data_IF_514330117389
#
_entry.id   IF_514330117389
#
_cell.length_a   1.000
_cell.length_b   1.000
_cell.length_c   1.000
_cell.angle_alpha   90.00
_cell.angle_beta   90.00
_cell.angle_gamma   90.00
#
_symmetry.space_group_name_H-M   'P 1'
#
loop_
_entity.id
_entity.type
_entity.pdbx_description
1 polymer ?
#
# COMPACT_ATOMS: atom_id res chain seq x y z
N UNK A 1 -9.02 -17.38 -6.36
CA UNK A 1 -8.39 -17.51 -5.25
C UNK A 1 -7.26 -18.41 -4.82
N UNK A 2 -5.99 -17.14 -4.60
CA UNK A 2 -4.78 -17.56 -4.56
C UNK A 2 -4.53 -17.38 -2.90
N UNK A 3 -4.29 -18.54 -2.40
CA UNK A 3 -3.86 -18.46 -1.14
C UNK A 3 -2.41 -18.27 -0.40
N UNK A 4 -2.42 -17.51 0.31
CA UNK A 4 -1.13 -16.55 0.78
C UNK A 4 -0.79 -16.18 2.01
N UNK A 5 0.57 -16.55 2.09
CA UNK A 5 1.31 -16.29 3.60
C UNK A 5 2.28 -15.09 3.49
N UNK A 6 1.70 -14.20 4.40
CA UNK A 6 2.67 -13.22 4.38
C UNK A 6 3.82 -13.33 5.63
N UNK A 7 5.32 -13.55 5.14
CA UNK A 7 6.37 -13.29 6.34
C UNK A 7 6.99 -12.15 6.74
N UNK A 8 6.81 -11.19 7.45
CA UNK A 8 7.03 -9.45 8.02
C UNK A 8 5.65 -8.95 7.84
N UNK A 9 5.65 -8.12 8.72
CA UNK A 9 4.54 -7.31 8.73
C UNK A 9 4.48 -5.90 9.08
N UNK A 10 6.20 -5.98 8.50
CA UNK A 10 6.81 -4.31 8.60
C UNK A 10 5.64 -3.50 7.20
N UNK A 11 6.45 -2.20 6.95
CA UNK A 11 5.88 -1.85 6.19
C UNK A 11 5.17 -2.46 4.91
N UNK A 12 6.10 -3.61 4.85
CA UNK A 12 5.66 -3.85 3.40
C UNK A 12 4.80 -4.37 3.49
N UNK A 13 4.43 -5.69 4.65
CA UNK A 13 3.69 -6.42 4.60
C UNK A 13 2.43 -6.01 5.02
N UNK A 14 2.55 -4.87 5.67
CA UNK A 14 1.27 -3.47 5.91
C UNK A 14 0.37 -3.55 4.70
N UNK A 15 1.25 -2.91 3.62
CA UNK A 15 0.77 -2.55 2.36
C UNK A 15 0.02 -3.88 1.54
N UNK A 16 0.99 -5.13 1.31
CA UNK A 16 0.43 -6.10 0.59
C UNK A 16 -0.92 -6.45 1.25
N UNK A 17 -1.25 -6.51 2.94
CA UNK A 17 -2.54 -6.58 2.98
C UNK A 17 -3.66 -5.62 2.86
N UNK A 18 -2.82 -4.02 2.78
CA UNK A 18 -3.51 -3.22 2.46
C UNK A 18 -4.14 -3.29 0.74
N UNK A 19 -3.03 -4.41 0.08
CA UNK A 19 -3.51 -4.18 -1.74
C UNK A 19 -4.47 -5.23 -1.37
N UNK A 20 -4.53 -6.30 -0.75
CA UNK A 20 -5.11 -7.48 -0.52
C UNK A 20 -6.52 -7.81 0.03
N UNK A 21 -6.71 -6.65 0.83
CA UNK A 21 -8.25 -6.69 1.79
C UNK A 21 -9.66 -6.76 1.00
N UNK A 22 -9.33 -6.04 -0.13
CA UNK A 22 -10.82 -6.13 -0.71
C UNK A 22 -10.78 -6.99 -2.21
N UNK A 23 -9.48 -7.64 -2.58
CA UNK A 23 -9.43 -8.49 -3.47
C UNK A 23 -10.00 -10.05 -3.21
N UNK A 24 -11.10 -10.29 -4.08
CA UNK A 24 -11.82 -11.56 -3.91
C UNK A 24 -10.91 -12.70 -4.56
N UNK A 25 -10.03 -12.28 -5.68
CA UNK A 25 -8.73 -13.44 -5.79
C UNK A 25 -7.82 -13.67 -4.64
N UNK A 26 -7.97 -13.34 -3.37
CA UNK A 26 -6.92 -13.67 -2.71
C UNK A 26 -7.38 -13.68 -1.03
N UNK A 27 -6.89 -14.73 -0.67
CA UNK A 27 -7.03 -15.51 0.50
C UNK A 27 -5.60 -15.29 1.45
N UNK A 28 -5.39 -14.26 2.50
CA UNK A 28 -4.49 -14.53 3.52
C UNK A 28 -4.90 -15.42 4.41
N UNK A 29 -4.21 -16.39 4.12
CA UNK A 29 -4.29 -17.84 5.37
C UNK A 29 -3.27 -17.14 6.99
N UNK A 30 -2.26 -16.11 6.61
CA UNK A 30 -1.69 -15.54 8.01
C UNK A 30 -0.75 -14.77 7.78
N UNK A 31 -0.33 -14.03 9.10
CA UNK A 31 0.84 -13.06 8.77
C UNK A 31 1.44 -13.23 10.18
N UNK A 32 3.03 -13.29 9.93
CA UNK A 32 4.27 -13.40 10.89
C UNK A 32 5.15 -12.31 10.62
N UNK A 33 5.04 -11.69 12.05
CA UNK A 33 5.82 -10.73 12.43
C UNK A 33 6.86 -11.14 13.97
N UNK A 34 7.92 -11.28 13.83
CA UNK A 34 8.71 -10.98 15.50
C UNK A 34 8.49 -9.84 16.38
N UNK A 35 8.31 -8.72 15.69
CA UNK A 35 7.93 -7.77 16.45
C UNK A 35 6.18 -7.26 16.60
N UNK A 36 5.75 -7.56 17.61
CA UNK A 36 4.14 -8.08 17.79
C UNK A 36 3.52 -6.17 17.89
N UNK A 37 4.01 -5.22 17.80
CA UNK A 37 4.05 -3.94 17.26
C UNK A 37 4.41 -3.34 15.95
N UNK A 38 4.67 -4.31 14.73
CA UNK A 38 4.38 -4.54 13.55
C UNK A 38 3.20 -3.75 12.91
N UNK A 39 3.34 -2.56 12.31
CA UNK A 39 2.02 -1.98 11.86
C UNK A 39 1.00 -2.89 10.67
N UNK A 40 1.83 -3.76 10.28
CA UNK A 40 0.78 -4.96 9.75
C UNK A 40 0.13 -5.85 10.36
N UNK A 41 0.44 -5.73 11.67
CA UNK A 41 0.04 -6.97 12.98
C UNK A 41 -1.22 -6.50 13.15
N UNK A 42 -1.53 -4.98 13.44
CA UNK A 42 -3.07 -4.49 14.13
C UNK A 42 -3.47 -4.80 12.66
N UNK A 43 -3.76 -4.55 11.25
CA UNK A 43 -4.68 -4.59 10.29
C UNK A 43 -4.74 -6.05 9.63
N UNK A 44 -3.68 -6.88 10.24
CA UNK A 44 -4.26 -8.50 10.07
C UNK A 44 -5.20 -9.08 11.39
N UNK A 45 -4.97 -8.63 12.01
CA UNK A 45 -5.88 -9.02 13.30
C UNK A 45 -7.51 -8.06 12.64
N UNK A 46 -7.40 -6.82 12.38
CA UNK A 46 -8.55 -5.92 12.10
C UNK A 46 -9.81 -6.84 10.95
N UNK A 47 -8.69 -7.63 9.90
CA UNK A 47 -9.10 -8.76 8.81
C UNK A 47 -9.37 -9.38 9.19
N UNK A 48 -9.35 -9.89 10.27
CA UNK A 48 -9.05 -11.84 10.71
C UNK A 48 -8.70 -12.38 10.52
N UNK A 49 -7.60 -12.00 10.16
CA UNK A 49 -6.07 -13.00 9.51
C UNK A 49 -5.50 -13.33 10.75
N UNK A 50 -4.73 -14.54 10.69
CA UNK A 50 -4.49 -15.09 12.13
C UNK A 50 -2.88 -14.42 11.97
N UNK A 51 -2.21 -14.39 13.19
CA UNK A 51 -1.29 -13.93 13.33
C UNK A 51 -0.35 -14.61 13.94
N UNK A 52 0.85 -15.06 13.85
CA UNK A 52 1.90 -15.31 14.35
C UNK A 52 3.51 -14.79 14.64
N UNK A 53 3.99 -15.36 15.88
CA UNK A 53 5.23 -14.72 15.78
C UNK A 53 6.53 -15.85 15.21
N UNK A 54 6.18 -17.16 15.45
CA UNK A 54 7.06 -17.97 14.37
C UNK A 54 6.49 -18.34 13.07
N UNK A 55 6.96 -18.05 11.74
CA UNK A 55 6.68 -18.56 10.53
C UNK A 55 6.53 -20.10 10.12
N UNK A 56 7.25 -20.67 10.74
CA UNK A 56 7.33 -21.52 10.73
C UNK A 56 6.22 -22.40 11.24
N UNK A 57 6.32 -22.18 12.24
CA UNK A 57 4.51 -22.53 13.05
C UNK A 57 3.34 -22.08 12.18
N UNK A 58 3.58 -20.76 11.24
CA UNK A 58 2.19 -20.47 10.25
C UNK A 58 2.74 -21.45 9.14
N UNK A 59 3.73 -21.67 8.40
CA UNK A 59 3.94 -22.52 7.42
C UNK A 59 3.21 -23.73 7.66
N UNK A 60 3.82 -24.54 8.70
CA UNK A 60 3.28 -26.01 9.11
C UNK A 60 1.72 -25.68 9.45
N UNK A 61 0.95 -25.09 9.57
CA UNK A 61 -0.06 -24.32 10.21
C UNK A 61 -0.72 -24.40 8.87
N UNK A 62 -0.26 -23.74 7.40
CA UNK A 62 -1.24 -23.99 6.34
C UNK A 62 -0.41 -24.86 5.13
N UNK A 63 -1.32 -25.83 4.93
CA UNK A 63 -0.58 -27.07 4.07
C UNK A 63 -1.12 -26.34 2.44
N UNK A 64 -2.12 -25.94 2.50
CA UNK A 64 -2.51 -25.50 1.16
C UNK A 64 -2.15 -24.42 0.74
N UNK A 65 -0.86 -23.21 1.35
CA UNK A 65 -0.57 -22.08 0.35
C UNK A 65 0.08 -22.13 -0.67
N UNK A 66 -0.54 -21.51 -1.75
CA UNK A 66 0.04 -21.38 -3.14
C UNK A 66 1.28 -20.17 -3.02
N UNK A 67 0.97 -19.26 -2.23
CA UNK A 67 1.93 -18.30 -2.53
C UNK A 67 2.62 -17.96 -0.85
N UNK A 68 4.06 -17.65 -0.54
CA UNK A 68 4.44 -17.53 0.85
C UNK A 68 5.28 -15.69 -0.16
N UNK A 69 4.71 -14.69 0.73
CA UNK A 69 5.68 -13.81 0.09
C UNK A 69 6.40 -13.43 1.51
N UNK A 70 7.90 -13.16 1.66
CA UNK A 70 8.60 -12.80 2.55
C UNK A 70 9.21 -11.75 2.01
N UNK A 71 8.78 -10.60 3.28
CA UNK A 71 9.02 -9.25 3.43
C UNK A 71 9.64 -9.30 4.16
N UNK A 72 10.69 -10.12 4.91
CA UNK A 72 11.77 -9.80 6.46
C UNK A 72 13.09 -9.12 5.35
N UNK A 73 13.08 -9.12 4.88
CA UNK A 73 14.75 -8.76 4.10
C UNK A 73 16.05 -9.53 4.97
N UNK A 74 15.45 -10.71 5.55
CA UNK A 74 16.28 -11.15 6.23
C UNK A 74 16.97 -12.70 5.22
N UNK A 75 17.92 -12.88 4.89
CA UNK A 75 18.51 -14.32 4.09
C UNK A 75 18.47 -15.39 4.80
N UNK A 76 18.85 -15.31 6.36
CA UNK A 76 18.48 -16.53 7.09
C UNK A 76 17.07 -16.94 7.11
N UNK A 77 16.00 -16.21 7.24
CA UNK A 77 14.36 -15.99 6.97
C UNK A 77 14.19 -17.20 5.61
N UNK A 78 14.24 -16.29 4.35
CA UNK A 78 14.49 -16.34 3.59
C UNK A 78 15.08 -17.88 2.91
N UNK A 79 15.96 -18.15 3.44
CA UNK A 79 16.54 -20.38 3.50
C UNK A 79 15.43 -21.02 4.02
N UNK A 80 15.18 -20.24 5.31
CA UNK A 80 14.02 -21.17 6.14
C UNK A 80 12.90 -21.14 5.10
N UNK A 81 12.11 -20.53 4.98
CA UNK A 81 10.99 -20.70 4.37
C UNK A 81 11.53 -21.72 3.20
N UNK A 82 12.58 -20.96 2.53
CA UNK A 82 12.60 -22.41 1.07
C UNK A 82 12.44 -23.47 1.68
N UNK A 83 13.09 -23.82 2.40
CA UNK A 83 13.23 -24.92 3.22
C UNK A 83 11.88 -25.80 4.15
N UNK A 84 11.27 -24.83 4.22
CA UNK A 84 9.79 -24.92 5.13
C UNK A 84 8.52 -24.84 4.68
N UNK A 85 8.49 -24.60 3.37
CA UNK A 85 7.16 -23.97 2.27
C UNK A 85 6.76 -25.33 1.75
N UNK A 86 5.16 -25.38 1.93
CA UNK A 86 4.68 -26.86 1.07
C UNK A 86 5.45 -26.79 -0.22
N UNK A 87 5.88 -28.24 -1.37
CA UNK A 87 6.16 -28.00 -2.36
C UNK A 87 5.50 -27.41 -3.33
N UNK A 88 4.50 -27.74 -3.50
CA UNK A 88 3.54 -26.89 -4.31
C UNK A 88 4.02 -25.29 -4.37
N UNK A 89 4.06 -24.51 -3.01
CA UNK A 89 4.17 -23.35 -2.68
C UNK A 89 5.32 -22.18 -3.60
N UNK A 90 4.91 -21.51 -4.24
CA UNK A 90 6.06 -20.30 -5.18
C UNK A 90 6.09 -19.80 -3.11
N UNK A 91 7.77 -18.97 -3.96
CA UNK A 91 8.31 -18.06 -2.61
C UNK A 91 8.00 -16.69 -3.46
N UNK A 92 7.81 -15.83 -2.90
CA UNK A 92 8.44 -13.82 -3.38
C UNK A 92 8.73 -13.29 -2.48
N UNK A 93 10.43 -13.88 -2.35
CA UNK A 93 11.48 -13.24 -1.31
C UNK A 93 12.61 -12.82 -1.71
N UNK A 94 13.42 -12.48 -1.03
CA UNK A 94 14.81 -11.67 -0.58
C UNK A 94 14.67 -10.43 -1.96
N UNK A 95 15.75 -10.54 -2.76
CA UNK A 95 15.57 -9.69 -3.65
C UNK A 95 14.47 -8.72 -4.97
N UNK A 96 13.96 -10.19 -4.81
CA UNK A 96 12.33 -9.75 -5.53
C UNK A 96 11.10 -9.21 -5.12
N UNK A 97 11.02 -9.83 -4.04
CA UNK A 97 9.91 -8.89 -2.61
C UNK A 97 10.32 -7.45 -2.93
N UNK A 98 11.69 -7.47 -2.72
CA UNK A 98 12.02 -5.70 -1.97
C UNK A 98 12.31 -5.24 -3.29
N UNK A 99 12.31 -5.90 -4.35
CA UNK A 99 12.24 -4.79 -5.91
C UNK A 99 10.80 -4.32 -6.08
N UNK A 100 9.72 -5.13 -6.11
CA UNK A 100 8.24 -5.28 -5.89
C UNK A 100 7.82 -4.14 -5.51
N UNK A 101 8.34 -4.16 -3.91
CA UNK A 101 8.06 -3.29 -2.68
C UNK A 101 8.39 -1.72 -2.93
N UNK A 102 9.78 -1.13 -3.71
CA UNK A 102 10.36 -0.35 -3.98
C UNK A 102 9.50 0.04 -5.50
N UNK A 103 9.23 -0.53 -6.00
CA UNK A 103 8.77 -0.10 -7.38
C UNK A 103 6.87 0.62 -6.85
N UNK A 104 6.31 -0.58 -5.56
CA UNK A 104 5.05 0.21 -5.80
C UNK A 104 5.38 1.07 -4.71
N UNK A 105 6.02 1.33 -3.64
CA UNK A 105 6.51 2.52 -2.87
C UNK A 105 6.76 3.76 -4.02
N UNK A 106 7.37 3.73 -5.35
CA UNK A 106 7.31 4.93 -6.20
C UNK A 106 6.29 5.19 -6.51
N UNK A 107 5.82 3.91 -6.73
CA UNK A 107 4.13 4.44 -7.40
C UNK A 107 3.12 5.35 -6.31
N UNK A 108 2.80 4.64 -5.20
CA UNK A 108 2.33 5.25 -4.31
C UNK A 108 2.90 7.02 -3.88
N UNK A 109 4.08 7.55 -3.88
CA UNK A 109 4.39 8.32 -4.19
C UNK A 109 4.23 9.31 -4.87
N UNK A 110 4.59 9.11 -6.16
CA UNK A 110 3.80 9.72 -7.13
C UNK A 110 2.44 10.30 -7.44
N UNK A 111 1.73 9.05 -6.94
CA UNK A 111 0.25 9.23 -7.10
C UNK A 111 -0.24 10.23 -5.70
N UNK A 112 0.21 10.35 -4.80
CA UNK A 112 -0.16 11.07 -3.26
C UNK A 112 0.43 12.50 -4.15
N UNK A 113 1.53 12.87 -4.55
CA UNK A 113 2.19 14.05 -5.10
C UNK A 113 1.15 14.48 -6.31
N UNK A 114 0.45 13.70 -7.16
CA UNK A 114 -0.05 14.12 -8.61
C UNK A 114 -1.48 14.79 -7.67
N UNK A 115 -2.05 14.05 -6.12
CA UNK A 115 -3.40 14.42 -5.68
C UNK A 115 -2.96 15.71 -5.23
N UNK A 116 -2.07 15.81 -4.48
CA UNK A 116 -1.20 16.80 -3.78
C UNK A 116 -1.88 18.40 -4.87
N UNK A 117 -0.79 18.53 -6.21
CA UNK A 117 -0.56 18.98 -6.74
C UNK A 117 -1.81 19.48 -7.34
N UNK A 118 -3.38 18.33 -7.92
CA UNK A 118 -4.57 19.20 -8.04
C UNK A 118 -4.98 19.83 -6.86
N UNK A 119 -5.16 19.44 -5.66
CA UNK A 119 -5.60 19.86 -4.74
C UNK A 119 -4.89 21.55 -4.51
N UNK A 120 -3.69 21.81 -4.86
CA UNK A 120 -3.06 23.22 -4.61
C UNK A 120 -3.77 23.82 -6.11
N UNK A 121 -3.82 23.39 -6.89
CA UNK A 121 -4.14 23.44 -8.63
C UNK A 121 -5.68 24.32 -8.22
N UNK A 122 -6.46 23.82 -7.55
CA UNK A 122 -8.04 23.45 -7.13
C UNK A 122 -7.74 25.03 -6.39
N UNK A 123 -7.38 25.00 -5.11
CA UNK A 123 -6.88 26.37 -4.14
C UNK A 123 -6.37 27.42 -5.08
N UNK A 124 -5.28 27.25 -5.79
CA UNK A 124 -5.38 28.68 -6.74
C UNK A 124 -6.31 28.59 -7.73
N UNK A 125 -7.12 28.27 -8.07
CA UNK A 125 -8.21 29.05 -8.91
C UNK A 125 -9.73 29.44 -7.82
N UNK A 126 -9.68 28.70 -7.24
CA UNK A 126 -10.34 29.64 -6.24
C UNK A 126 -10.06 30.92 -5.76
N UNK A 127 -8.55 31.05 -5.50
CA UNK A 127 -8.30 32.62 -5.38
C UNK A 127 -8.27 33.40 -6.58
N UNK A 128 -7.42 32.89 -7.87
CA UNK A 128 -7.06 33.53 -8.57
C UNK A 128 -8.30 33.80 -9.42
N UNK A 129 -10.00 33.91 -9.03
CA UNK A 129 -11.27 34.22 -9.07
C UNK A 129 -11.38 35.51 -7.88
N UNK A 130 -10.79 35.59 -7.02
CA UNK A 130 -10.52 35.94 -5.64
C UNK A 130 -9.99 37.72 -5.86
N UNK A 131 -8.49 37.77 -6.86
CA UNK A 131 -7.69 38.52 -7.11
C UNK A 131 -8.59 39.69 -8.38
N UNK A 132 -8.92 39.08 -9.42
CA UNK A 132 -9.57 39.64 -10.56
C UNK A 132 -11.04 40.47 -10.65
N UNK A 133 -11.58 39.51 -9.64
CA UNK A 133 -13.04 39.35 -9.74
C UNK A 133 -13.99 40.55 -8.24
N UNK A 134 -13.00 41.33 -7.46
CA UNK A 134 -13.18 41.91 -6.25
C UNK A 134 -12.66 43.44 -5.95
N UNK A 135 -11.24 43.64 -7.16
CA UNK A 135 -10.68 45.04 -7.48
C UNK A 135 -11.89 46.16 -7.77
N UNK A 136 -12.10 47.34 -7.24
CA UNK A 136 -13.46 47.81 -7.78
C UNK A 136 -13.15 48.36 -8.73
N UNK A 137 -11.50 49.15 -9.06
CA UNK A 137 -11.46 49.33 -10.70
C UNK A 137 -11.45 47.94 -11.41
N UNK A 138 -11.33 46.76 -11.37
CA UNK A 138 -11.91 45.80 -12.70
C UNK A 138 -12.86 45.63 -12.58
N UNK A 139 -14.00 45.48 -11.57
CA UNK A 139 -15.54 45.55 -11.81
C UNK A 139 -15.78 47.04 -12.79
N UNK A 140 -15.17 47.97 -12.34
CA UNK A 140 -15.81 49.24 -13.16
C UNK A 140 -15.40 48.86 -14.61
N UNK A 141 -14.25 48.09 -15.31
CA UNK A 141 -13.75 47.75 -16.38
C UNK A 141 -14.46 47.22 -16.71
N UNK A 142 -14.96 45.74 -16.66
CA UNK A 142 -15.93 44.81 -16.62
C UNK A 142 -17.73 45.42 -17.04
N UNK A 143 -17.89 46.19 -16.12
CA UNK A 143 -19.53 46.76 -16.36
C UNK A 143 -18.97 47.93 -17.82
N UNK A 144 -17.68 48.56 -18.43
CA UNK A 144 -17.43 49.31 -19.44
C UNK A 144 -17.57 48.72 -20.60
N UNK A 145 -17.03 47.46 -20.43
CA UNK A 145 -16.93 46.42 -21.68
C UNK A 145 -17.94 45.83 -22.35
N UNK A 146 -19.35 45.61 -21.05
CA UNK A 146 -20.61 45.17 -21.51
C UNK A 146 -21.22 46.48 -22.00
N UNK A 147 -21.15 47.25 -21.70
CA UNK A 147 -22.25 49.00 -22.42
C UNK A 147 -21.27 49.03 -24.07
N UNK A 148 -20.08 48.12 -24.22
CA UNK A 148 -19.92 48.51 -25.94
C UNK A 148 -19.90 47.92 -26.77
N UNK A 149 -19.74 46.25 -25.95
CA UNK A 149 -20.66 44.89 -26.94
C UNK A 149 -22.19 44.82 -27.24
#
# INVERSE_FOLDING_TARGET
MTKVVIIGAGRGGRALLELFRDDPEVTILGVSDMDPRAPGIELARAMGVPVLTDFAELLRRTSEVDVVINVTGDPDVSKAVWDLKPDQAEVMGGLSAKFMWDLIEERKTKEAMADRMELMLRELDRHGEMIIGRNAKMKAIAELIAKVA
#
